data_IF_925707277508
#
_entry.id   IF_925707277508
#
_cell.length_a   1.000
_cell.length_b   1.000
_cell.length_c   1.000
_cell.angle_alpha   90.00
_cell.angle_beta   90.00
_cell.angle_gamma   90.00
#
_symmetry.space_group_name_H-M   'P 1'
#
loop_
_entity.id
_entity.type
_entity.pdbx_description
1 polymer ?
#
# COMPACT_ATOMS: atom_id res chain seq x y z
N UNK A 1 -3.33 -14.29 12.95
CA UNK A 1 -2.68 -13.90 11.39
C UNK A 1 -0.90 -13.58 12.18
N UNK A 2 -0.17 -14.26 11.46
CA UNK A 2 2.00 -13.76 11.88
C UNK A 2 1.89 -12.72 11.60
N UNK A 3 2.54 -11.77 12.30
CA UNK A 3 2.99 -10.32 12.05
C UNK A 3 4.25 -10.50 11.57
N UNK A 4 4.53 -9.79 10.20
CA UNK A 4 5.42 -10.06 9.47
C UNK A 4 6.62 -9.08 9.93
N UNK A 5 8.32 -9.21 10.82
CA UNK A 5 8.51 -8.87 10.97
C UNK A 5 10.35 -8.60 10.50
N UNK A 6 10.28 -7.61 9.97
CA UNK A 6 11.88 -7.62 9.55
C UNK A 6 13.27 -7.39 10.65
N UNK A 7 14.60 -7.99 10.20
CA UNK A 7 15.12 -8.64 10.73
C UNK A 7 16.39 -7.50 10.14
N UNK A 8 17.39 -6.97 10.86
CA UNK A 8 18.47 -6.79 10.05
C UNK A 8 19.18 -7.70 9.34
N UNK A 9 18.94 -7.75 8.08
CA UNK A 9 19.76 -8.39 7.42
C UNK A 9 21.32 -7.99 7.72
N UNK A 10 22.31 -9.02 8.33
CA UNK A 10 23.72 -8.85 8.66
C UNK A 10 24.75 -8.81 7.40
N UNK A 11 23.94 -9.35 6.52
CA UNK A 11 24.80 -9.22 4.66
C UNK A 11 23.43 -8.93 3.90
N UNK A 12 23.20 -7.51 3.57
CA UNK A 12 22.23 -7.26 2.83
C UNK A 12 22.53 -8.33 1.24
N UNK A 13 23.81 -8.01 0.90
CA UNK A 13 23.69 -8.65 -0.46
C UNK A 13 23.52 -10.05 -0.41
N UNK A 14 23.71 -10.80 0.23
CA UNK A 14 23.16 -12.39 0.57
C UNK A 14 21.63 -11.74 0.60
N UNK A 15 20.94 -11.27 1.31
CA UNK A 15 19.41 -10.93 1.51
C UNK A 15 18.92 -10.66 0.35
N UNK A 16 19.68 -10.06 -0.02
CA UNK A 16 18.59 -9.50 -1.68
C UNK A 16 19.10 -10.65 -2.65
N UNK A 17 20.14 -11.48 -2.73
CA UNK A 17 20.33 -12.25 -4.12
C UNK A 17 19.12 -13.60 -3.40
N UNK A 18 19.01 -13.87 -2.37
CA UNK A 18 18.41 -14.80 -1.80
C UNK A 18 16.68 -14.57 -1.87
N UNK A 19 16.82 -13.67 -1.84
CA UNK A 19 15.08 -12.84 -1.81
C UNK A 19 14.10 -12.87 -3.41
N UNK A 20 15.12 -12.30 -3.85
CA UNK A 20 15.24 -12.35 -5.50
C UNK A 20 15.30 -13.83 -6.00
N UNK A 21 16.30 -14.36 -5.81
CA UNK A 21 15.92 -15.69 -6.43
C UNK A 21 14.68 -17.03 -6.17
N UNK A 22 14.29 -16.58 -5.11
CA UNK A 22 13.20 -17.22 -4.19
C UNK A 22 12.05 -16.61 -4.77
N UNK A 23 11.52 -15.37 -4.63
CA UNK A 23 10.55 -14.62 -5.41
C UNK A 23 10.15 -15.00 -6.85
N UNK A 24 11.45 -14.91 -7.12
CA UNK A 24 11.70 -14.66 -9.11
C UNK A 24 10.89 -16.43 -9.43
N UNK A 25 11.31 -17.28 -8.52
CA UNK A 25 10.93 -19.21 -8.90
C UNK A 25 9.36 -18.37 -8.23
N UNK A 26 8.80 -18.66 -7.16
CA UNK A 26 7.41 -17.92 -6.63
C UNK A 26 6.87 -17.49 -7.76
N UNK A 27 7.20 -16.07 -8.01
CA UNK A 27 6.71 -15.15 -9.06
C UNK A 27 6.29 -15.60 -10.60
N UNK A 28 7.18 -16.83 -10.74
CA UNK A 28 7.16 -17.35 -12.66
C UNK A 28 6.19 -18.92 -11.83
N UNK A 29 6.28 -19.33 -11.19
CA UNK A 29 5.48 -20.90 -10.87
C UNK A 29 4.36 -20.51 -10.53
N UNK A 30 3.73 -19.22 -10.27
CA UNK A 30 2.27 -18.70 -10.04
C UNK A 30 2.10 -17.90 -11.06
N UNK A 31 2.56 -17.19 -11.94
CA UNK A 31 1.95 -16.46 -12.79
C UNK A 31 1.74 -15.10 -12.31
N UNK A 32 2.17 -14.29 -11.22
CA UNK A 32 2.27 -13.23 -10.55
C UNK A 32 3.07 -12.20 -11.22
N UNK A 33 2.44 -10.70 -11.56
CA UNK A 33 2.78 -9.84 -12.27
C UNK A 33 3.48 -8.54 -10.83
N UNK A 34 3.41 -9.24 -9.85
CA UNK A 34 4.29 -7.77 -8.90
C UNK A 34 4.45 -8.31 -7.37
N UNK A 35 4.79 -7.82 -6.55
CA UNK A 35 4.96 -7.67 -5.03
C UNK A 35 4.24 -6.49 -4.46
N UNK A 36 3.93 -7.06 -3.00
CA UNK A 36 3.70 -5.88 -2.23
C UNK A 36 4.23 -5.90 -0.69
N UNK A 37 4.42 -5.06 -0.57
CA UNK A 37 5.88 -4.54 1.04
C UNK A 37 4.94 -4.54 1.96
N UNK A 38 4.53 -5.77 2.86
CA UNK A 38 4.01 -5.44 4.48
C UNK A 38 4.46 -6.07 5.38
N UNK A 39 5.97 -5.50 5.71
CA UNK A 39 6.26 -5.86 7.06
C UNK A 39 5.78 -4.64 7.91
N UNK A 40 5.27 -5.73 9.16
CA UNK A 40 4.55 -4.74 10.38
C UNK A 40 5.68 -4.48 11.29
N UNK A 41 6.57 -5.16 11.86
CA UNK A 41 7.25 -4.99 12.50
C UNK A 41 8.66 -4.69 12.28
N UNK A 42 9.42 -3.58 13.03
CA UNK A 42 11.00 -3.40 12.80
C UNK A 42 11.67 -3.48 14.45
N UNK A 43 13.11 -3.99 14.09
CA UNK A 43 14.15 -3.59 15.45
C UNK A 43 13.95 -2.27 15.99
N UNK A 44 14.06 -1.91 17.10
CA UNK A 44 14.11 -0.69 17.57
C UNK A 44 15.56 0.03 17.08
N UNK A 45 15.67 1.40 16.50
CA UNK A 45 16.38 2.28 16.57
C UNK A 45 17.35 2.16 14.63
N UNK A 46 17.76 3.73 14.07
CA UNK A 46 17.75 4.35 12.92
C UNK A 46 18.31 3.61 11.99
N UNK A 47 19.45 2.66 12.69
CA UNK A 47 20.14 1.36 11.48
C UNK A 47 19.07 0.14 11.28
N UNK A 48 17.74 -0.01 11.73
CA UNK A 48 16.49 -0.81 10.93
C UNK A 48 16.12 -0.32 9.82
N UNK A 49 15.19 0.81 9.58
CA UNK A 49 15.09 1.79 8.91
C UNK A 49 15.77 1.79 7.87
N UNK A 50 17.05 2.34 7.91
CA UNK A 50 18.11 2.47 6.50
C UNK A 50 18.17 0.67 5.82
N UNK A 51 18.52 -0.26 6.56
CA UNK A 51 18.87 -1.57 5.88
C UNK A 51 17.69 -1.94 5.85
N UNK A 52 16.38 -1.83 6.19
CA UNK A 52 15.08 -1.89 5.40
C UNK A 52 15.07 -1.25 4.02
N UNK A 53 15.16 -0.24 4.36
CA UNK A 53 14.99 0.96 2.62
C UNK A 53 15.88 0.52 1.50
N UNK A 54 17.34 0.01 2.15
CA UNK A 54 18.11 -0.22 0.75
C UNK A 54 18.00 -1.70 0.49
N UNK A 55 17.30 -2.65 1.64
CA UNK A 55 17.42 -4.56 1.10
C UNK A 55 16.05 -4.41 0.03
N UNK A 56 14.96 -3.74 0.45
CA UNK A 56 13.54 -3.82 -0.49
C UNK A 56 14.02 -2.74 -1.52
N UNK A 57 14.56 -1.64 -1.48
CA UNK A 57 14.61 -0.91 -2.52
C UNK A 57 15.45 -1.94 -3.85
N UNK A 58 16.54 -2.30 -3.40
CA UNK A 58 17.80 -2.87 -4.00
C UNK A 58 16.74 -4.17 -5.00
N UNK A 59 15.48 -4.70 -4.43
CA UNK A 59 15.20 -5.96 -4.35
C UNK A 59 14.18 -5.74 -5.41
N UNK A 60 13.07 -4.51 -5.43
CA UNK A 60 12.28 -4.21 -6.62
C UNK A 60 13.14 -3.88 -7.80
N UNK A 61 14.05 -2.92 -7.38
CA UNK A 61 15.08 -2.49 -8.88
C UNK A 61 15.40 -3.66 -9.36
N UNK A 62 15.73 -4.92 -8.83
CA UNK A 62 16.22 -5.96 -9.61
C UNK A 62 15.52 -6.70 -10.04
N UNK A 63 13.94 -6.54 -9.37
CA UNK A 63 13.08 -7.56 -10.10
C UNK A 63 12.72 -7.23 -11.29
N UNK A 64 12.45 -5.36 -11.15
CA UNK A 64 11.87 -4.70 -12.25
C UNK A 64 12.84 -4.69 -13.70
N UNK A 65 14.31 -4.46 -12.95
CA UNK A 65 14.97 -4.70 -13.90
C UNK A 65 15.35 -5.99 -15.32
N UNK A 66 15.11 -6.64 -14.51
CA UNK A 66 14.99 -8.39 -15.39
C UNK A 66 13.74 -8.41 -15.33
N UNK A 67 12.34 -7.60 -15.74
CA UNK A 67 11.03 -8.06 -15.91
C UNK A 67 10.90 -9.19 -15.30
N UNK A 68 11.24 -9.13 -14.18
CA UNK A 68 10.30 -10.33 -13.28
C UNK A 68 8.77 -9.68 -12.93
N UNK A 69 8.63 -8.55 -12.74
CA UNK A 69 7.49 -8.12 -12.50
C UNK A 69 7.59 -6.52 -13.23
N UNK A 70 5.94 -6.40 -13.25
CA UNK A 70 5.63 -5.21 -13.70
C UNK A 70 5.10 -4.06 -12.65
N UNK A 71 4.65 -4.83 -11.24
CA UNK A 71 3.95 -3.86 -10.52
C UNK A 71 4.55 -4.10 -9.09
N UNK A 72 4.82 -3.11 -8.46
CA UNK A 72 5.34 -2.92 -6.73
C UNK A 72 4.78 -1.67 -5.59
N UNK A 73 4.49 -2.46 -4.69
CA UNK A 73 3.07 -1.76 -3.88
C UNK A 73 4.64 -1.83 -2.21
N UNK A 74 3.53 -0.93 -1.53
CA UNK A 74 4.22 -0.80 0.18
C UNK A 74 2.63 -0.65 0.79
N UNK A 75 2.79 -1.03 1.88
CA UNK A 75 1.65 -1.09 2.47
C UNK A 75 1.76 -0.53 4.01
N UNK A 76 2.30 -0.07 4.40
CA UNK A 76 2.78 0.97 5.16
C UNK A 76 1.19 1.14 6.59
N UNK A 77 1.82 1.36 7.33
CA UNK A 77 0.43 1.62 8.67
C UNK A 77 1.24 2.28 9.28
N UNK A 78 0.18 3.16 10.50
CA UNK A 78 0.72 4.11 11.63
C UNK A 78 2.22 3.99 12.17
N UNK A 79 2.27 2.69 13.02
CA UNK A 79 3.59 2.14 13.46
C UNK A 79 4.65 2.01 12.69
N UNK A 80 4.65 1.66 11.09
CA UNK A 80 5.41 1.76 10.45
C UNK A 80 5.70 2.58 9.20
N UNK A 81 5.06 3.47 9.08
CA UNK A 81 5.14 4.69 8.27
C UNK A 81 6.62 5.07 8.51
N UNK A 82 7.57 5.39 9.21
CA UNK A 82 9.04 5.81 9.51
C UNK A 82 9.77 5.26 8.68
N UNK A 83 9.47 3.57 8.56
CA UNK A 83 10.50 2.77 7.96
C UNK A 83 10.30 2.84 6.12
N UNK A 84 8.94 3.22 6.21
CA UNK A 84 8.31 3.08 4.72
C UNK A 84 8.43 4.11 4.10
N UNK A 85 8.75 5.63 4.52
CA UNK A 85 9.17 6.67 4.12
C UNK A 85 10.25 6.69 3.75
N UNK A 86 11.56 6.08 4.35
CA UNK A 86 13.13 6.11 4.10
C UNK A 86 13.23 5.60 2.96
N UNK A 87 12.59 4.07 2.66
CA UNK A 87 12.39 3.44 1.39
C UNK A 87 11.83 4.32 0.40
N UNK A 88 10.79 5.01 0.37
CA UNK A 88 9.94 5.46 -0.49
C UNK A 88 10.77 7.07 -0.91
N UNK A 89 11.25 7.84 -0.03
CA UNK A 89 12.48 8.89 -0.39
C UNK A 89 13.73 8.22 -1.55
N UNK A 90 14.34 6.68 -1.01
CA UNK A 90 15.48 6.74 -2.06
C UNK A 90 14.87 5.98 -3.06
N UNK A 91 13.89 5.24 -3.39
CA UNK A 91 13.22 4.56 -4.30
C UNK A 91 11.72 4.45 -4.96
N UNK A 92 11.24 5.72 -4.40
CA UNK A 92 9.94 5.80 -4.84
C UNK A 92 9.86 5.72 -6.29
N UNK A 93 10.05 5.73 -7.21
CA UNK A 93 10.53 5.81 -8.90
C UNK A 93 9.73 4.34 -8.91
N UNK A 94 10.74 2.93 -8.37
CA UNK A 94 10.43 2.18 -8.61
C UNK A 94 8.91 1.29 -7.95
N UNK A 95 8.69 2.08 -6.92
CA UNK A 95 7.09 1.74 -6.55
C UNK A 95 5.66 2.72 -7.03
N UNK A 96 5.19 1.61 -7.52
CA UNK A 96 4.13 1.87 -8.20
C UNK A 96 2.66 2.81 -7.67
N UNK A 97 2.38 2.37 -6.70
CA UNK A 97 1.38 2.27 -5.53
C UNK A 97 1.82 2.21 -3.62
N UNK A 98 1.10 3.36 -2.91
CA UNK A 98 1.32 2.74 -1.66
C UNK A 98 -0.18 2.76 -1.25
N UNK A 99 -0.06 1.77 -0.43
CA UNK A 99 -1.42 0.45 -0.26
C UNK A 99 -1.41 1.36 1.40
N UNK A 100 -1.69 2.59 1.97
CA UNK A 100 -1.03 3.18 2.82
C UNK A 100 -2.78 2.32 3.80
N UNK A 101 -2.25 1.95 5.12
CA UNK A 101 -3.70 0.46 5.61
C UNK A 101 -4.26 2.25 6.74
N UNK A 102 -5.01 2.97 5.84
CA UNK A 102 -6.00 3.62 6.57
C UNK A 102 -6.79 3.17 7.74
N UNK A 103 -7.66 2.03 7.79
CA UNK A 103 -7.98 1.62 8.85
C UNK A 103 -7.48 1.15 10.07
N UNK A 104 -6.02 1.41 10.11
CA UNK A 104 -5.39 0.99 10.92
C UNK A 104 -5.51 2.35 11.85
N UNK A 105 -5.35 3.86 11.18
CA UNK A 105 -5.43 4.59 12.36
C UNK A 105 -6.72 5.26 12.84
N UNK A 106 -8.10 4.01 13.35
CA UNK A 106 -9.29 4.32 13.80
C UNK A 106 -9.73 5.55 13.45
N UNK A 107 -9.55 5.89 12.38
CA UNK A 107 -10.59 7.64 11.75
C UNK A 107 -11.88 6.57 12.01
N UNK A 108 -12.89 7.48 12.23
CA UNK A 108 -14.28 7.35 12.18
C UNK A 108 -15.39 7.71 11.08
N UNK A 109 -15.25 8.94 10.80
CA UNK A 109 -15.96 9.95 10.17
C UNK A 109 -15.24 10.05 8.70
N UNK A 110 -15.85 10.53 7.71
CA UNK A 110 -15.20 11.18 6.56
C UNK A 110 -13.93 12.23 6.71
N UNK A 111 -14.48 13.20 7.26
CA UNK A 111 -13.71 14.12 7.23
C UNK A 111 -12.39 13.95 7.95
N UNK A 112 -12.06 13.14 9.35
CA UNK A 112 -10.64 12.39 9.91
C UNK A 112 -10.35 11.91 8.77
N UNK A 113 -10.93 11.31 7.89
CA UNK A 113 -10.48 10.55 6.98
C UNK A 113 -9.18 11.24 5.65
N UNK A 114 -10.13 12.53 5.44
CA UNK A 114 -9.68 13.50 4.51
C UNK A 114 -8.50 14.05 4.87
N UNK A 115 -8.45 14.37 6.28
CA UNK A 115 -6.95 14.84 7.17
C UNK A 115 -6.03 14.33 6.91
N UNK A 116 -6.44 12.40 7.15
CA UNK A 116 -5.63 11.45 7.55
C UNK A 116 -4.71 11.29 5.95
N UNK A 117 -5.66 11.22 4.80
CA UNK A 117 -4.85 11.38 3.65
C UNK A 117 -4.23 12.24 3.02
N UNK A 118 -4.60 13.93 3.46
CA UNK A 118 -3.55 15.09 3.08
C UNK A 118 -2.05 14.73 4.04
N UNK A 119 -2.24 14.53 5.20
CA UNK A 119 -1.19 14.23 5.65
C UNK A 119 0.03 13.15 5.19
N UNK A 120 -0.88 12.01 4.82
CA UNK A 120 -0.30 10.82 4.39
C UNK A 120 0.28 11.28 2.79
N UNK A 121 -0.38 11.98 2.15
CA UNK A 121 0.10 12.23 0.89
C UNK A 121 1.13 13.58 0.78
N UNK A 122 1.27 14.14 1.91
CA UNK A 122 2.61 14.70 2.54
C UNK A 122 3.80 13.83 2.68
N UNK A 123 3.39 12.72 3.26
CA UNK A 123 4.87 11.86 3.54
C UNK A 123 5.10 10.85 1.97
N UNK A 124 4.15 10.62 1.41
CA UNK A 124 4.48 9.84 -0.12
C UNK A 124 3.62 10.62 -1.41
N UNK A 125 3.99 10.13 -2.58
CA UNK A 125 3.46 11.00 -3.39
C UNK A 125 1.77 10.83 -3.51
N UNK A 126 1.20 12.36 -3.25
CA UNK A 126 0.08 11.40 -3.58
C UNK A 126 -0.47 10.98 -4.78
N UNK A 127 -0.03 11.10 -6.08
CA UNK A 127 -0.88 10.55 -7.31
C UNK A 127 -0.48 8.79 -6.84
N UNK A 128 0.38 8.19 -5.91
CA UNK A 128 0.83 7.28 -5.47
C UNK A 128 -0.16 6.35 -4.29
N UNK A 129 -0.93 7.36 -3.82
CA UNK A 129 -1.23 6.78 -2.53
C UNK A 129 -2.20 6.39 -2.71
N UNK A 130 -3.04 5.36 -2.45
CA UNK A 130 -4.51 5.19 -2.64
C UNK A 130 -5.53 5.28 -1.35
N UNK A 131 -6.47 5.38 -1.21
CA UNK A 131 -7.58 5.20 0.12
C UNK A 131 -7.70 3.59 0.29
N UNK A 132 -7.43 2.78 1.48
CA UNK A 132 -7.92 1.95 1.63
C UNK A 132 -8.75 1.57 2.73
N UNK A 133 -9.36 0.43 2.45
CA UNK A 133 -10.66 0.20 3.26
C UNK A 133 -10.44 -1.40 4.28
N UNK A 134 -11.08 -1.52 5.37
CA UNK A 134 -11.16 -2.77 6.06
C UNK A 134 -12.57 -2.94 6.07
N UNK A 135 -13.06 -4.13 5.38
CA UNK A 135 -14.18 -4.74 5.42
C UNK A 135 -14.78 -5.44 6.66
N UNK A 136 -16.13 -4.90 7.45
CA UNK A 136 -16.18 -5.44 8.76
C UNK A 136 -15.32 -5.38 9.91
N UNK A 137 -14.42 -4.15 9.82
CA UNK A 137 -13.25 -4.56 10.87
C UNK A 137 -12.78 -3.04 11.16
N UNK A 138 -11.61 -2.41 11.35
CA UNK A 138 -11.26 -0.98 11.49
C UNK A 138 -11.64 -0.02 10.55
N UNK A 139 -11.19 0.70 11.63
CA UNK A 139 -11.62 2.37 10.99
C UNK A 139 -12.97 2.88 10.47
N UNK A 140 -12.92 3.37 9.28
CA UNK A 140 -14.14 3.68 8.86
C UNK A 140 -15.43 2.85 8.55
N UNK A 141 -16.21 2.90 8.67
CA UNK A 141 -16.98 1.51 8.03
C UNK A 141 -18.30 1.64 7.51
N UNK A 142 -19.00 1.28 6.37
CA UNK A 142 -20.11 1.06 5.27
C UNK A 142 -19.89 2.29 4.47
N UNK A 143 -21.19 3.20 4.46
CA UNK A 143 -21.35 3.90 3.03
C UNK A 143 -20.50 5.11 3.56
N UNK A 144 -20.14 5.19 4.55
CA UNK A 144 -19.33 6.25 4.99
C UNK A 144 -17.85 6.93 4.41
N UNK A 145 -17.43 5.26 4.18
CA UNK A 145 -15.98 5.24 3.29
C UNK A 145 -16.43 6.01 2.31
N UNK A 146 -17.42 5.80 1.25
CA UNK A 146 -17.31 6.77 -0.18
C UNK A 146 -17.59 7.74 0.07
N UNK A 147 -18.36 8.49 1.09
CA UNK A 147 -18.41 9.93 1.26
C UNK A 147 -17.00 10.07 1.89
N UNK A 148 -16.22 9.90 2.36
CA UNK A 148 -14.61 10.05 2.45
C UNK A 148 -14.14 10.13 0.98
N UNK A 149 -14.40 9.44 -0.18
CA UNK A 149 -13.66 9.08 -1.18
C UNK A 149 -14.04 10.32 -1.89
N UNK A 150 -15.69 11.04 -2.43
CA UNK A 150 -16.49 12.12 -2.55
C UNK A 150 -15.92 13.06 -1.99
N UNK A 151 -15.63 13.39 -0.74
CA UNK A 151 -14.64 14.18 0.20
C UNK A 151 -13.50 14.82 -0.46
N UNK A 152 -12.41 13.65 -0.66
CA UNK A 152 -11.30 13.62 -1.56
C UNK A 152 -11.15 14.37 -2.95
N UNK A 153 -12.04 13.92 -3.58
CA UNK A 153 -12.07 14.23 -5.14
C UNK A 153 -12.79 15.78 -5.21
N UNK A 154 -13.20 15.98 -4.24
CA UNK A 154 -14.39 17.75 -4.26
C UNK A 154 -13.06 18.56 -3.62
N UNK A 155 -11.96 18.26 -2.84
CA UNK A 155 -10.78 18.90 -2.12
C UNK A 155 -9.70 18.29 -3.05
N UNK A 156 -9.65 17.93 -4.51
CA UNK A 156 -8.89 17.91 -5.69
C UNK A 156 -7.74 16.74 -5.21
N UNK A 157 -8.10 15.95 -4.54
CA UNK A 157 -7.12 14.68 -3.97
C UNK A 157 -8.21 14.17 -5.04
N UNK A 158 -6.98 13.16 -6.59
CA UNK A 158 -7.97 12.33 -7.06
C UNK A 158 -7.65 11.12 -6.80
N UNK A 159 -8.78 10.11 -7.10
CA UNK A 159 -8.44 8.67 -6.43
C UNK A 159 -8.36 7.61 -7.75
N UNK A 160 -7.11 7.27 -7.97
CA UNK A 160 -7.22 6.42 -9.02
C UNK A 160 -7.16 5.22 -8.75
N UNK A 161 -7.63 5.05 -7.61
CA UNK A 161 -8.00 3.37 -7.40
C UNK A 161 -8.19 3.46 -5.40
N UNK A 162 -8.20 2.40 -5.00
CA UNK A 162 -8.42 1.69 -3.95
C UNK A 162 -8.35 0.14 -3.50
N UNK A 163 -7.65 0.04 -2.16
CA UNK A 163 -7.13 -1.20 -1.58
C UNK A 163 -8.20 -1.77 -1.13
N UNK A 164 -8.61 -2.70 -0.98
CA UNK A 164 -9.97 -3.22 -0.20
C UNK A 164 -8.53 -4.59 0.39
N UNK A 165 -9.67 -4.40 1.92
CA UNK A 165 -8.89 -5.47 2.98
C UNK A 165 -9.83 -6.25 3.92
N UNK A 166 -10.62 -7.38 3.60
CA UNK A 166 -9.90 -8.69 2.28
C UNK A 166 -11.18 -9.50 1.65
N UNK A 167 -10.69 -9.72 0.63
CA UNK A 167 -11.67 -10.67 -0.08
C UNK A 167 -12.58 -12.02 0.67
N UNK A 168 -11.91 -12.16 1.75
CA UNK A 168 -11.91 -13.56 2.66
C UNK A 168 -13.06 -12.72 4.06
N UNK A 169 -13.10 -11.76 3.95
CA UNK A 169 -14.52 -10.65 4.47
C UNK A 169 -15.53 -10.55 3.96
N UNK A 170 -14.80 -9.71 2.94
CA UNK A 170 -16.25 -9.75 1.78
C UNK A 170 -17.33 -10.74 1.24
N UNK A 171 -16.64 -12.09 1.60
CA UNK A 171 -17.34 -13.12 0.67
C UNK A 171 -18.30 -13.06 2.36
N UNK A 172 -18.35 -12.27 2.66
CA UNK A 172 -19.87 -12.29 3.68
C UNK A 172 -20.99 -11.62 3.69
N UNK A 173 -20.66 -10.44 2.60
CA UNK A 173 -21.38 -9.49 1.92
C UNK A 173 -21.52 -9.34 0.75
N UNK A 174 -20.98 -10.16 -0.23
CA UNK A 174 -21.29 -10.50 -1.57
C UNK A 174 -20.26 -9.72 -2.44
N UNK A 175 -19.27 -8.98 -2.04
CA UNK A 175 -18.32 -8.23 -2.20
C UNK A 175 -18.92 -6.83 -2.97
N UNK A 176 -19.92 -6.27 -1.69
CA UNK A 176 -20.57 -4.69 -1.81
C UNK A 176 -19.74 -4.10 -1.77
N UNK A 177 -18.38 -3.40 -1.25
CA UNK A 177 -18.23 -2.77 -1.10
C UNK A 177 -17.11 -3.00 -2.80
N UNK A 178 -16.33 -3.57 -2.71
CA UNK A 178 -15.65 -3.81 -3.86
C UNK A 178 -16.59 -3.54 -5.00
N UNK A 179 -17.39 -3.48 -5.27
CA UNK A 179 -18.60 -3.61 -6.26
C UNK A 179 -18.36 -2.27 -6.42
N UNK A 180 -19.06 -1.62 -5.46
CA UNK A 180 -19.24 0.11 -5.18
C UNK A 180 -18.43 0.96 -5.43
N UNK A 181 -17.05 0.30 -5.16
CA UNK A 181 -15.61 0.92 -5.04
C UNK A 181 -15.39 0.79 -7.00
N UNK A 182 -15.95 -0.27 -7.53
CA UNK A 182 -15.61 -0.14 -8.85
C UNK A 182 -16.19 0.87 -9.85
N UNK A 183 -17.67 0.80 -9.43
CA UNK A 183 -18.64 2.09 -9.62
C UNK A 183 -18.11 3.09 -9.55
N UNK A 184 -17.38 3.62 -8.56
CA UNK A 184 -17.12 4.80 -7.91
C UNK A 184 -16.10 5.22 -9.08
N UNK A 185 -15.35 4.28 -8.92
CA UNK A 185 -13.63 4.32 -9.96
C UNK A 185 -14.38 4.87 -11.16
N UNK A 186 -15.29 4.26 -12.21
CA UNK A 186 -15.86 4.40 -13.38
C UNK A 186 -16.36 5.78 -13.64
N UNK A 187 -17.09 6.09 -12.63
CA UNK A 187 -17.74 7.49 -12.67
C UNK A 187 -16.60 8.43 -12.64
N UNK A 188 -15.81 8.69 -11.37
CA UNK A 188 -14.96 9.85 -11.13
C UNK A 188 -14.02 9.99 -12.28
N UNK A 189 -13.61 8.67 -12.96
CA UNK A 189 -12.76 9.39 -14.73
C UNK A 189 -13.47 9.67 -15.79
N UNK A 190 -15.08 9.58 -15.89
CA UNK A 190 -16.15 9.74 -16.67
C UNK A 190 -16.42 11.67 -16.53
N UNK A 191 -15.91 12.47 -15.14
CA UNK A 191 -16.29 13.76 -15.06
C UNK A 191 -14.72 14.28 -15.37
N UNK A 192 -14.12 13.71 -15.21
CA UNK A 192 -12.81 14.28 -15.57
C UNK A 192 -12.10 14.75 -17.09
N UNK A 193 -12.93 14.25 -18.06
CA UNK A 193 -12.80 14.11 -19.37
C UNK A 193 -13.79 15.37 -20.21
N UNK A 194 -14.58 16.51 -19.24
CA UNK A 194 -15.35 17.32 -19.83
C UNK A 194 -14.79 18.85 -19.00
#
# INVERSE_FOLDING_TARGET
>A
MTVLRWYNALNPSTWISNAFSSLRSLINKYHLDGIDIDYEKFPKGNSSTTTFAYCMGELITLLKNQSVIAEATVAPYYNTTQAYMELYRGYGEVINYVNYQFYTDKLRTPREYLQAFEFRASQFDRKKLLPSYEVNGRGIQGDAFFTALELLEENGLGVSGVMIFSADASASNGYYYEQKTQEFLLNSNSTGNM
#
